data_IF_737074366236
#
_entry.id   IF_737074366236
#
_cell.length_a   1.000
_cell.length_b   1.000
_cell.length_c   1.000
_cell.angle_alpha   90.00
_cell.angle_beta   90.00
_cell.angle_gamma   90.00
#
_symmetry.space_group_name_H-M   'P 1'
#
loop_
_entity.id
_entity.type
_entity.pdbx_description
1 polymer ?
#
# COMPACT_ATOMS: atom_id res chain seq x y z
N UNK A 1 13.74 -77.38 -0.86
CA UNK A 1 15.05 -76.99 -0.55
C UNK A 1 15.48 -75.50 -1.63
N UNK A 2 15.86 -74.57 -1.05
CA UNK A 2 16.36 -73.75 -1.20
C UNK A 2 16.13 -73.04 -3.00
N UNK A 3 16.05 -71.98 -3.34
CA UNK A 3 16.76 -70.55 -2.50
C UNK A 3 16.36 -69.62 -3.66
N UNK A 4 16.21 -68.67 -2.13
CA UNK A 4 16.30 -66.84 -2.63
C UNK A 4 15.96 -66.22 -4.32
N UNK A 5 15.25 -65.35 -4.14
CA UNK A 5 14.93 -64.64 -5.47
C UNK A 5 14.76 -62.81 -4.49
N UNK A 6 16.45 -62.27 -4.27
CA UNK A 6 16.13 -60.41 -4.18
C UNK A 6 16.23 -60.38 -5.23
N UNK A 7 15.60 -59.23 -5.50
CA UNK A 7 16.01 -58.41 -6.39
C UNK A 7 15.18 -56.76 -6.12
N UNK A 8 15.82 -55.61 -5.77
CA UNK A 8 15.50 -54.36 -6.02
C UNK A 8 14.09 -53.62 -5.90
N UNK A 9 13.55 -53.57 -4.96
CA UNK A 9 13.09 -52.08 -4.64
C UNK A 9 13.58 -50.81 -4.87
N UNK A 10 13.66 -50.29 -6.10
CA UNK A 10 13.95 -48.91 -6.12
C UNK A 10 13.23 -48.08 -5.71
N UNK A 11 13.18 -47.66 -4.07
CA UNK A 11 12.66 -46.39 -3.81
C UNK A 11 13.59 -45.04 -4.27
N UNK A 12 12.67 -44.85 -5.37
CA UNK A 12 13.14 -43.34 -5.40
C UNK A 12 12.20 -42.42 -4.27
N UNK A 13 13.21 -41.72 -4.05
CA UNK A 13 12.99 -40.84 -3.07
C UNK A 13 13.23 -39.37 -3.58
N UNK A 14 12.51 -39.19 -3.86
CA UNK A 14 12.04 -37.38 -4.76
C UNK A 14 12.04 -37.13 -3.01
N UNK A 15 13.25 -36.05 -3.54
CA UNK A 15 13.28 -34.84 -2.28
C UNK A 15 12.68 -33.87 -3.01
N UNK A 16 11.40 -34.04 -2.82
CA UNK A 16 10.58 -33.00 -3.17
C UNK A 16 11.29 -31.61 -2.08
N UNK A 17 11.95 -30.63 -2.92
CA UNK A 17 12.15 -29.51 -2.74
C UNK A 17 10.99 -28.36 -1.90
N UNK A 18 11.45 -28.49 -0.90
CA UNK A 18 10.20 -27.67 -0.64
C UNK A 18 10.24 -26.24 -0.42
N UNK A 19 9.33 -26.17 -1.68
CA UNK A 19 8.98 -24.80 -1.92
C UNK A 19 8.83 -23.79 -0.66
N UNK A 20 9.91 -22.94 -0.28
CA UNK A 20 9.38 -21.98 0.49
C UNK A 20 8.94 -21.04 -0.31
N UNK A 21 7.36 -21.26 0.61
CA UNK A 21 6.04 -20.40 0.04
C UNK A 21 6.89 -19.22 1.31
N UNK A 22 7.78 -18.14 0.27
CA UNK A 22 8.07 -16.97 0.91
C UNK A 22 6.41 -16.54 1.71
N UNK A 23 6.52 -16.36 3.05
CA UNK A 23 4.96 -16.23 3.59
C UNK A 23 5.22 -14.43 3.28
N UNK A 24 4.10 -14.12 2.21
CA UNK A 24 3.81 -13.07 1.83
C UNK A 24 4.04 -11.91 2.82
N UNK A 25 4.88 -10.75 2.95
CA UNK A 25 4.84 -10.13 3.96
C UNK A 25 3.84 -9.16 4.43
N UNK A 26 3.69 -9.29 5.84
CA UNK A 26 2.15 -8.90 6.36
C UNK A 26 2.75 -7.78 7.80
N UNK A 27 2.12 -6.80 7.31
CA UNK A 27 3.09 -5.84 8.09
C UNK A 27 2.12 -4.95 8.97
N UNK A 28 2.26 -4.71 10.28
CA UNK A 28 1.64 -4.51 11.13
C UNK A 28 2.30 -3.01 12.05
N UNK A 29 1.10 -2.40 12.28
CA UNK A 29 1.68 -0.79 13.02
C UNK A 29 0.41 -0.75 14.20
N UNK A 30 0.88 -0.76 15.21
CA UNK A 30 -0.04 -0.35 16.56
C UNK A 30 0.52 1.00 16.74
N UNK A 31 -1.10 2.27 17.02
CA UNK A 31 -0.83 3.23 17.49
C UNK A 31 -1.29 3.00 18.95
N UNK A 32 -0.40 4.00 19.98
CA UNK A 32 -0.55 3.78 21.06
C UNK A 32 -0.89 5.40 21.66
N UNK A 33 -2.13 5.74 21.81
CA UNK A 33 -2.45 6.89 22.14
C UNK A 33 -3.03 7.40 23.59
N UNK A 34 -2.17 8.12 24.61
CA UNK A 34 -2.75 8.35 25.76
C UNK A 34 -4.68 8.99 26.04
N UNK A 35 -5.02 8.88 27.00
CA UNK A 35 -6.46 9.29 27.13
C UNK A 35 -6.58 11.18 26.96
N UNK A 36 -5.69 11.50 27.29
CA UNK A 36 -5.81 13.14 27.03
C UNK A 36 -5.74 13.23 25.35
N UNK A 37 -4.61 13.08 24.79
CA UNK A 37 -4.98 12.72 23.09
C UNK A 37 -5.84 12.22 22.63
N UNK A 38 -6.46 11.36 23.31
CA UNK A 38 -7.51 10.36 22.26
C UNK A 38 -8.90 11.70 22.74
N UNK A 39 -9.12 12.42 23.76
CA UNK A 39 -10.21 13.20 23.70
C UNK A 39 -10.06 14.36 23.27
N UNK A 40 -8.52 15.20 22.85
CA UNK A 40 -8.54 16.30 22.00
C UNK A 40 -9.05 15.80 19.95
N UNK A 41 -8.75 14.77 19.83
CA UNK A 41 -8.95 14.50 18.67
C UNK A 41 -10.55 14.12 18.38
N UNK A 42 -10.89 14.02 19.78
CA UNK A 42 -12.59 13.67 19.26
C UNK A 42 -13.31 14.91 19.39
N UNK A 43 -12.75 16.30 20.41
CA UNK A 43 -13.06 17.41 20.83
C UNK A 43 -12.92 18.23 19.20
N UNK A 44 -11.63 17.85 18.38
CA UNK A 44 -11.37 18.60 17.55
C UNK A 44 -11.82 18.29 16.20
N UNK A 45 -12.68 17.03 16.31
CA UNK A 45 -12.94 16.65 15.41
C UNK A 45 -12.02 16.36 13.92
N UNK A 46 -10.75 15.80 15.01
CA UNK A 46 -9.75 14.92 13.45
C UNK A 46 -9.49 13.49 13.79
N UNK A 47 -8.02 13.43 13.07
CA UNK A 47 -8.35 11.70 12.77
C UNK A 47 -6.53 11.31 12.71
N UNK A 48 -6.13 10.12 12.96
CA UNK A 48 -5.38 10.45 12.83
C UNK A 48 -4.90 9.74 11.23
N UNK A 49 -4.46 10.68 10.27
CA UNK A 49 -4.00 9.83 8.82
C UNK A 49 -2.64 9.44 8.33
N UNK A 50 -3.15 7.88 7.36
CA UNK A 50 -1.97 7.81 6.98
C UNK A 50 -1.60 8.01 5.31
N UNK A 51 -1.15 8.47 4.80
CA UNK A 51 -0.71 8.40 3.27
C UNK A 51 0.55 8.58 2.73
N UNK A 52 0.64 8.06 1.48
CA UNK A 52 1.93 7.56 0.69
C UNK A 52 2.50 8.72 -0.09
N UNK A 53 3.67 9.16 -0.03
CA UNK A 53 4.52 10.23 -1.10
C UNK A 53 4.10 9.82 -1.86
N UNK A 54 3.31 10.86 -3.02
CA UNK A 54 3.23 10.12 -4.46
C UNK A 54 5.03 10.71 -5.20
N UNK A 55 5.19 10.05 -6.29
CA UNK A 55 6.22 10.21 -6.87
C UNK A 55 6.26 11.35 -7.56
N UNK A 56 7.37 12.53 -7.96
CA UNK A 56 6.74 13.90 -8.23
C UNK A 56 6.16 14.01 -9.54
N UNK A 57 5.45 14.78 -9.77
CA UNK A 57 4.24 15.46 -10.88
C UNK A 57 2.88 14.28 -10.34
N UNK A 58 2.83 13.48 -9.35
CA UNK A 58 1.90 12.71 -9.02
C UNK A 58 0.93 13.75 -7.86
N UNK A 59 0.07 13.16 -7.81
CA UNK A 59 -1.08 13.54 -6.08
C UNK A 59 -1.10 12.48 -5.30
N UNK A 60 -0.37 12.54 -4.03
CA UNK A 60 -0.55 11.83 -2.56
C UNK A 60 -2.28 11.51 -2.36
N UNK A 61 -2.20 10.67 -1.84
CA UNK A 61 -3.92 10.16 -1.36
C UNK A 61 -3.68 9.86 0.05
N UNK A 62 -4.81 10.40 0.72
CA UNK A 62 -5.17 9.66 2.24
C UNK A 62 -5.09 7.84 2.14
N UNK A 63 -4.38 7.16 1.84
CA UNK A 63 -4.25 5.46 2.46
C UNK A 63 -5.66 5.21 3.18
N UNK A 64 -5.22 6.03 4.42
CA UNK A 64 -5.97 5.43 5.44
C UNK A 64 -6.30 6.43 6.39
N UNK A 65 -7.40 6.19 7.34
CA UNK A 65 -8.02 7.22 8.50
C UNK A 65 -8.63 6.67 9.26
N UNK A 66 -8.09 7.28 10.79
CA UNK A 66 -8.83 6.30 12.07
C UNK A 66 -9.69 7.43 12.17
N UNK A 67 -10.93 7.38 12.21
CA UNK A 67 -11.61 8.59 12.38
C UNK A 67 -12.51 8.27 13.89
N UNK A 68 -12.30 7.24 14.32
CA UNK A 68 -12.74 6.72 15.90
C UNK A 68 -11.37 6.35 16.40
N UNK A 69 -10.64 6.84 16.98
CA UNK A 69 -9.58 6.01 17.39
C UNK A 69 -10.15 5.62 18.83
N UNK A 70 -8.82 4.37 18.83
CA UNK A 70 -9.05 4.31 20.47
C UNK A 70 -7.76 4.28 21.11
N UNK A 71 -7.71 3.83 22.67
CA UNK A 71 -6.29 3.85 23.05
C UNK A 71 -5.22 3.07 22.78
N UNK A 72 -5.76 1.89 21.51
CA UNK A 72 -4.95 0.90 20.92
C UNK A 72 -5.60 1.22 19.31
N UNK A 73 -4.50 1.35 18.51
CA UNK A 73 -5.23 1.15 17.18
C UNK A 73 -4.81 0.03 16.54
N UNK A 74 -5.13 -0.41 15.71
CA UNK A 74 -4.05 -1.93 14.68
C UNK A 74 -4.50 -1.44 13.39
N UNK A 75 -3.55 -1.13 12.72
CA UNK A 75 -3.28 -1.51 11.14
C UNK A 75 -2.62 -2.62 10.94
N UNK A 76 -2.92 -3.51 9.59
CA UNK A 76 -1.93 -3.96 9.00
C UNK A 76 -2.58 -4.32 7.41
N UNK A 77 -1.19 -4.57 6.78
CA UNK A 77 -1.71 -4.98 5.53
C UNK A 77 -0.31 -5.77 4.84
N UNK A 78 -0.82 -6.44 3.22
CA UNK A 78 -0.15 -7.56 3.02
C UNK A 78 0.94 -6.65 1.92
N UNK A 79 2.22 -6.84 1.72
CA UNK A 79 2.75 -5.94 0.59
C UNK A 79 2.66 -6.87 -0.36
N UNK A 80 2.92 -8.17 -0.90
CA UNK A 80 2.90 -8.96 -1.98
C UNK A 80 1.88 -9.17 -2.74
N UNK A 81 0.85 -9.45 -1.51
CA UNK A 81 -0.91 -9.25 -2.26
C UNK A 81 -1.97 -8.18 -2.02
N UNK A 82 -1.08 -6.71 -1.71
CA UNK A 82 -2.47 -6.25 -1.17
C UNK A 82 -1.93 -5.47 -2.91
N UNK A 83 -0.89 -5.07 -3.21
CA UNK A 83 -0.87 -4.27 -4.15
C UNK A 83 -1.92 -4.65 -5.64
N UNK A 84 -2.02 -3.57 -6.38
CA UNK A 84 -3.56 -3.27 -7.43
C UNK A 84 -3.26 -2.04 -7.80
N UNK A 85 -2.98 -2.33 -9.44
CA UNK A 85 -3.42 -0.74 -10.06
C UNK A 85 -4.77 -0.39 -10.40
N UNK A 86 -4.73 1.19 -10.38
CA UNK A 86 -6.24 1.32 -11.19
C UNK A 86 -6.05 2.07 -12.25
N UNK A 87 -7.12 2.65 -13.02
CA UNK A 87 -7.41 3.75 -14.03
C UNK A 87 -8.52 4.65 -13.77
N UNK A 88 -8.59 5.64 -13.90
CA UNK A 88 -9.78 6.60 -13.30
C UNK A 88 -9.51 7.91 -14.42
N UNK A 89 -10.99 8.35 -14.82
CA UNK A 89 -11.19 9.59 -15.41
C UNK A 89 -11.30 10.73 -13.96
N UNK A 90 -11.09 10.67 -13.14
CA UNK A 90 -11.76 11.59 -12.16
C UNK A 90 -10.72 12.89 -12.00
N UNK A 91 -11.48 13.78 -12.41
CA UNK A 91 -9.98 14.94 -12.29
C UNK A 91 -9.49 15.22 -11.34
N UNK A 92 -7.98 15.14 -11.42
CA UNK A 92 -7.11 15.34 -10.24
C UNK A 92 -7.16 16.92 -9.60
N UNK A 93 -7.74 16.82 -8.00
CA UNK A 93 -7.54 18.17 -7.59
C UNK A 93 -7.52 18.01 -6.24
N UNK A 94 -7.44 19.31 -5.28
CA UNK A 94 -7.32 19.38 -4.15
C UNK A 94 -8.41 19.05 -3.34
N UNK A 95 -8.30 17.63 -2.33
CA UNK A 95 -9.30 17.51 -1.27
C UNK A 95 -10.49 16.57 -2.24
N UNK A 96 -10.11 16.22 -3.24
CA UNK A 96 -11.21 15.16 -4.34
C UNK A 96 -11.21 13.46 -3.58
N UNK A 97 -12.10 13.38 -3.76
CA UNK A 97 -11.65 11.13 -3.64
C UNK A 97 -11.42 10.95 -4.80
N UNK A 98 -10.31 10.07 -5.19
CA UNK A 98 -10.67 10.01 -6.87
C UNK A 98 -11.51 8.15 -6.89
N UNK A 99 -11.99 7.85 -7.57
CA UNK A 99 -12.98 7.06 -8.02
C UNK A 99 -12.57 6.22 -9.33
N UNK A 100 -12.18 5.02 -8.67
CA UNK A 100 -11.90 3.99 -9.66
C UNK A 100 -12.53 3.62 -10.30
N UNK A 101 -12.24 3.58 -11.64
CA UNK A 101 -12.85 3.44 -13.20
C UNK A 101 -12.83 1.82 -13.36
N UNK A 102 -11.47 1.31 -13.57
CA UNK A 102 -10.83 0.02 -13.65
C UNK A 102 -9.62 -0.06 -13.34
N UNK A 103 -9.81 -1.32 -12.64
CA UNK A 103 -8.36 -1.82 -11.46
C UNK A 103 -8.11 -3.68 -11.90
N UNK A 104 -6.61 -4.02 -11.63
CA UNK A 104 -6.24 -5.11 -11.35
C UNK A 104 -5.68 -5.29 -10.15
N UNK A 105 -6.07 -6.26 -9.50
CA UNK A 105 -6.40 -6.70 -7.89
C UNK A 105 -4.62 -7.80 -8.44
N UNK A 106 -3.98 -7.34 -6.92
CA UNK A 106 -2.94 -8.47 -6.66
C UNK A 106 -1.77 -8.98 -8.06
N UNK A 107 -1.34 -7.10 -8.24
CA UNK A 107 -0.23 -7.70 -9.28
C UNK A 107 1.08 -7.49 -8.91
N UNK A 108 1.74 -8.20 -10.13
CA UNK A 108 3.61 -8.53 -9.43
C UNK A 108 4.54 -7.22 -9.76
N UNK A 109 5.14 -7.26 -9.15
CA UNK A 109 6.25 -6.36 -9.29
C UNK A 109 7.20 -6.63 -10.42
N UNK A 110 7.82 -6.51 -10.93
CA UNK A 110 8.78 -6.07 -12.31
C UNK A 110 8.25 -6.55 -13.72
N UNK A 111 6.87 -6.01 -13.61
CA UNK A 111 6.22 -5.83 -15.15
C UNK A 111 5.43 -4.86 -15.15
N UNK A 112 5.62 -4.24 -16.59
CA UNK A 112 4.36 -3.67 -17.17
C UNK A 112 3.25 -3.97 -17.36
N UNK A 113 1.79 -3.29 -17.31
CA UNK A 113 0.48 -3.26 -17.42
C UNK A 113 0.45 -2.41 -18.24
N UNK A 114 -0.13 -2.56 -19.77
CA UNK A 114 -0.93 -1.50 -20.61
C UNK A 114 -2.25 -1.73 -20.27
N UNK A 115 -3.28 -0.32 -21.00
CA UNK A 115 -4.32 -0.19 -20.59
C UNK A 115 -4.54 0.75 -21.72
N UNK A 116 -5.71 -0.33 -22.40
CA UNK A 116 -6.31 0.22 -23.38
C UNK A 116 -8.26 -0.25 -23.11
N UNK A 117 -8.13 0.38 -24.29
CA UNK A 117 -10.20 -0.34 -24.51
C UNK A 117 -10.71 0.27 -23.02
N UNK A 118 -10.18 0.66 -21.88
CA UNK A 118 -10.73 0.79 -20.62
C UNK A 118 -10.10 -0.54 -19.41
N UNK A 119 -9.48 -1.11 -20.10
CA UNK A 119 -8.70 -2.49 -19.27
C UNK A 119 -7.75 -2.59 -19.44
N UNK A 120 -7.16 -3.22 -17.84
CA UNK A 120 -5.78 -3.91 -18.24
C UNK A 120 -5.06 -4.54 -18.84
N UNK A 121 -3.87 -5.04 -19.28
CA UNK A 121 -3.42 -6.23 -20.05
C UNK A 121 -2.79 -6.93 -19.20
N UNK A 122 -2.25 -8.52 -20.01
CA UNK A 122 -1.74 -9.23 -18.76
C UNK A 122 -0.54 -8.70 -19.01
N UNK A 123 0.42 -8.91 -17.75
CA UNK A 123 1.38 -8.81 -17.29
C UNK A 123 2.71 -9.01 -18.52
N UNK A 124 3.64 -7.67 -18.59
CA UNK A 124 4.67 -7.75 -19.74
C UNK A 124 6.10 -7.81 -19.03
N UNK A 125 7.09 -8.57 -19.29
CA UNK A 125 8.12 -8.50 -18.43
C UNK A 125 8.96 -7.40 -19.01
N UNK A 126 9.99 -6.86 -18.26
CA UNK A 126 10.26 -5.39 -19.13
C UNK A 126 11.85 -5.18 -18.44
N UNK A 127 13.18 -5.50 -18.86
CA UNK A 127 14.52 -5.90 -18.42
C UNK A 127 14.91 -4.18 -17.83
N UNK A 128 13.86 -3.35 -18.16
CA UNK A 128 14.57 -1.92 -17.64
C UNK A 128 13.45 -1.85 -16.07
N UNK A 129 12.56 -2.48 -15.82
CA UNK A 129 12.10 -2.47 -14.64
C UNK A 129 13.06 -2.95 -13.28
N UNK A 130 13.18 -2.48 -12.22
CA UNK A 130 13.53 -3.14 -10.91
C UNK A 130 12.20 -3.74 -10.19
N UNK A 131 12.49 -4.83 -9.81
CA UNK A 131 12.19 -5.94 -8.67
C UNK A 131 10.97 -5.47 -8.30
N UNK A 132 11.39 -4.15 -7.67
CA UNK A 132 10.54 -3.89 -6.54
C UNK A 132 9.79 -2.49 -7.52
N UNK A 133 9.70 -2.29 -8.56
CA UNK A 133 8.81 -1.55 -9.44
C UNK A 133 7.75 -2.26 -9.98
N UNK A 134 6.91 -1.32 -10.64
CA UNK A 134 5.76 -1.74 -12.00
C UNK A 134 5.71 -0.49 -12.64
N UNK A 135 4.95 -0.82 -13.93
CA UNK A 135 4.77 -0.03 -14.84
C UNK A 135 3.47 0.12 -15.48
N UNK A 136 2.58 1.44 -15.82
CA UNK A 136 1.38 0.89 -16.52
C UNK A 136 1.74 1.95 -17.34
N UNK A 137 1.45 1.36 -18.24
CA UNK A 137 0.81 1.85 -19.95
C UNK A 137 -0.19 2.42 -20.94
N UNK A 138 -0.45 3.68 -20.51
CA UNK A 138 -1.68 4.07 -21.45
C UNK A 138 -2.00 4.04 -22.64
N UNK A 139 -2.18 3.08 -23.04
CA UNK A 139 -2.28 2.64 -24.53
C UNK A 139 -3.79 2.84 -25.34
N UNK A 140 -4.69 4.05 -24.40
CA UNK A 140 -5.74 4.59 -24.92
C UNK A 140 -5.36 6.03 -25.31
N UNK A 141 -6.22 6.95 -25.74
CA UNK A 141 -5.97 8.31 -26.90
C UNK A 141 -6.13 9.28 -25.83
N UNK A 142 -6.97 9.15 -24.53
CA UNK A 142 -7.17 10.14 -23.35
C UNK A 142 -6.57 10.00 -22.46
N UNK A 143 -6.42 11.24 -21.97
CA UNK A 143 -5.60 11.23 -20.46
C UNK A 143 -6.61 10.86 -19.34
N UNK A 144 -5.76 9.70 -18.68
CA UNK A 144 -6.69 9.29 -17.52
C UNK A 144 -5.38 9.41 -16.59
N UNK A 145 -6.35 8.96 -14.96
CA UNK A 145 -5.41 8.71 -13.81
C UNK A 145 -5.53 7.59 -13.46
N UNK A 146 -4.00 7.09 -13.28
CA UNK A 146 -3.47 6.22 -12.87
C UNK A 146 -2.83 6.18 -11.42
N UNK A 147 -2.60 4.75 -11.06
CA UNK A 147 -1.68 4.54 -9.91
C UNK A 147 -1.89 3.44 -9.03
N UNK A 148 -1.01 3.29 -7.96
CA UNK A 148 -1.03 2.16 -7.19
C UNK A 148 -2.74 2.43 -5.89
N UNK A 149 -3.38 1.19 -5.77
CA UNK A 149 -4.25 0.82 -4.49
C UNK A 149 -3.53 -0.17 -3.75
N UNK A 150 -3.65 -0.54 -1.88
CA UNK A 150 -3.24 -1.14 -1.17
C UNK A 150 -4.15 -1.38 -0.33
N UNK A 151 -4.90 -2.72 0.00
CA UNK A 151 -5.76 -3.15 1.15
C UNK A 151 -5.09 -2.90 2.10
N UNK A 152 -5.67 -2.22 3.38
CA UNK A 152 -5.58 -2.03 4.46
C UNK A 152 -6.80 -2.35 5.62
N UNK A 153 -6.22 -2.82 6.72
CA UNK A 153 -7.34 -3.07 7.64
C UNK A 153 -7.08 -2.11 8.27
N UNK A 154 -7.83 -1.64 9.27
CA UNK A 154 -7.88 -0.77 10.38
C UNK A 154 -8.59 -1.00 11.13
N UNK A 155 -8.24 -1.30 12.62
CA UNK A 155 -9.48 -1.85 13.64
C UNK A 155 -10.25 -2.70 13.65
N UNK A 156 -9.64 -3.90 12.90
CA UNK A 156 -10.43 -4.90 12.10
C UNK A 156 -11.16 -4.95 10.72
N UNK A 157 -11.37 -3.52 10.57
CA UNK A 157 -12.06 -3.09 9.49
C UNK A 157 -11.12 -2.87 8.05
N UNK A 158 -11.74 -3.94 6.80
CA UNK A 158 -10.91 -3.66 5.88
C UNK A 158 -11.45 -2.62 4.87
N UNK A 159 -10.59 -1.81 4.35
CA UNK A 159 -10.53 -1.03 3.10
C UNK A 159 -9.71 -1.54 2.06
N UNK A 160 -10.97 -2.22 0.98
CA UNK A 160 -10.24 -3.02 -0.41
C UNK A 160 -10.01 -2.02 -1.00
N UNK A 161 -8.54 -2.06 -1.43
CA UNK A 161 -8.19 -0.72 -2.83
C UNK A 161 -7.95 1.02 -2.34
N UNK A 162 -7.67 1.48 -0.94
CA UNK A 162 -7.75 2.34 -1.15
C UNK A 162 -6.42 2.53 -1.82
N UNK A 163 -6.48 4.15 -2.78
CA UNK A 163 -5.40 4.66 -3.77
C UNK A 163 -4.30 4.97 -2.56
N UNK A 164 -3.05 4.38 -3.09
CA UNK A 164 -1.64 5.63 -2.84
C UNK A 164 -1.37 6.62 -2.98
N UNK A 165 -1.55 6.82 -4.51
CA UNK A 165 -1.50 8.24 -5.08
C UNK A 165 -1.92 7.48 -6.74
N UNK A 166 -2.02 9.06 -6.87
CA UNK A 166 -3.16 9.19 -8.54
C UNK A 166 -2.10 10.06 -9.09
N UNK A 167 -1.57 9.34 -10.55
CA UNK A 167 -0.22 10.34 -11.58
C UNK A 167 -1.66 10.58 -13.26
N UNK A 168 -1.43 11.63 -13.64
CA UNK A 168 -2.04 12.24 -15.10
C UNK A 168 -1.22 11.45 -16.08
N UNK A 169 -1.35 10.59 -16.74
CA UNK A 169 -1.01 10.28 -18.06
C UNK A 169 -2.32 10.29 -19.21
N UNK A 170 -1.31 11.08 -20.50
CA UNK A 170 -1.75 11.25 -21.77
C UNK A 170 -1.75 9.64 -22.34
N UNK A 171 -2.40 10.01 -23.63
CA UNK A 171 -2.33 8.42 -24.28
C UNK A 171 -0.79 8.33 -24.82
N UNK A 172 -0.48 7.32 -24.94
CA UNK A 172 1.29 6.75 -25.48
C UNK A 172 2.15 7.38 -23.92
N UNK A 173 2.11 7.32 -23.01
CA UNK A 173 2.73 7.54 -21.81
C UNK A 173 2.81 6.71 -20.82
N UNK A 174 4.06 5.97 -20.85
CA UNK A 174 3.52 4.91 -19.53
C UNK A 174 4.58 5.64 -17.93
N UNK A 175 3.83 4.97 -17.12
CA UNK A 175 4.57 5.64 -15.91
C UNK A 175 5.23 4.68 -14.90
N UNK A 176 6.22 4.96 -14.06
CA UNK A 176 6.82 3.74 -12.95
C UNK A 176 6.73 4.02 -11.78
N UNK A 177 6.06 2.78 -11.12
CA UNK A 177 5.14 2.90 -9.54
C UNK A 177 6.36 2.44 -8.85
N UNK A 178 7.15 2.58 -7.92
CA UNK A 178 7.81 1.93 -7.10
C UNK A 178 6.65 1.47 -6.22
N UNK A 179 7.32 0.36 -5.60
CA UNK A 179 6.24 -0.31 -4.64
C UNK A 179 7.31 0.45 -3.54
N UNK A 180 5.81 0.80 -1.78
CA UNK A 180 6.67 1.83 -0.88
C UNK A 180 6.51 0.87 0.22
N UNK A 181 7.19 0.26 0.80
CA UNK A 181 6.74 -0.01 2.35
C UNK A 181 6.71 1.25 3.74
N UNK A 182 6.76 2.44 3.04
CA UNK A 182 6.85 3.44 3.77
C UNK A 182 6.25 4.12 3.84
N UNK A 183 5.42 4.83 4.81
CA UNK A 183 4.16 5.59 4.80
C UNK A 183 4.45 7.24 6.05
N UNK A 184 3.82 8.04 5.24
CA UNK A 184 3.77 9.04 6.12
C UNK A 184 2.30 8.95 7.32
N UNK A 185 2.79 9.27 8.80
CA UNK A 185 1.14 9.04 9.80
C UNK A 185 1.47 10.76 10.25
N UNK A 186 0.25 11.25 10.39
CA UNK A 186 0.10 12.48 11.36
C UNK A 186 -1.32 12.85 11.74
N UNK A 187 -1.77 13.66 12.25
CA UNK A 187 -3.14 14.00 12.44
C UNK A 187 -3.60 14.95 11.81
N UNK A 188 -4.70 14.74 11.12
CA UNK A 188 -5.02 15.75 9.92
C UNK A 188 -6.97 15.92 10.36
N UNK A 189 -7.66 17.11 10.06
CA UNK A 189 -8.50 17.08 9.50
C UNK A 189 -9.09 15.15 9.54
N UNK A 190 -10.64 14.81 9.40
CA UNK A 190 -11.49 13.60 9.63
C UNK A 190 -11.57 13.83 7.87
N UNK A 191 -10.89 12.83 7.02
CA UNK A 191 -10.93 13.05 5.44
C UNK A 191 -11.34 11.37 5.41
N UNK A 192 -11.91 10.75 3.87
CA UNK A 192 -11.88 9.74 3.50
C UNK A 192 -10.92 9.28 2.76
N UNK A 193 -10.70 7.84 3.00
CA UNK A 193 -9.52 7.61 2.10
C UNK A 193 -9.88 7.50 0.57
N UNK A 194 -8.49 7.73 -0.17
CA UNK A 194 -8.47 8.16 -1.84
C UNK A 194 -8.78 9.60 -1.90
N UNK A 195 -8.62 10.12 -0.58
CA UNK A 195 -8.72 11.85 -0.83
C UNK A 195 -7.23 12.41 -1.44
N UNK A 196 -7.44 13.52 -2.29
CA UNK A 196 -6.09 13.93 -3.00
C UNK A 196 -5.56 14.93 -2.29
N UNK A 197 -4.06 15.39 -2.02
CA UNK A 197 -3.18 16.26 -2.29
C UNK A 197 -2.12 16.66 -2.76
N UNK A 198 -1.53 17.43 -3.48
CA UNK A 198 -0.36 17.57 -3.82
C UNK A 198 0.54 17.74 -2.75
N UNK A 199 0.50 18.45 -1.08
CA UNK A 199 1.35 18.32 -0.55
C UNK A 199 0.40 17.93 0.92
N UNK A 200 1.32 17.10 0.95
CA UNK A 200 1.51 16.26 2.62
C UNK A 200 1.05 17.42 3.83
N UNK A 201 1.99 18.17 3.82
CA UNK A 201 2.14 19.57 5.01
C UNK A 201 1.21 20.50 5.09
N UNK A 202 0.23 20.34 3.83
CA UNK A 202 -1.19 21.04 3.93
C UNK A 202 -2.34 20.77 4.63
N UNK A 203 -2.49 19.25 4.40
CA UNK A 203 -3.23 18.27 5.26
C UNK A 203 -3.01 17.84 6.51
N UNK A 204 -1.53 17.79 6.98
CA UNK A 204 -0.89 17.72 7.90
C UNK A 204 -1.59 19.18 9.01
N UNK A 205 -1.85 18.53 10.44
CA UNK A 205 -1.98 19.38 11.00
C UNK A 205 -1.09 19.27 12.59
N UNK A 206 -0.52 18.33 12.02
CA UNK A 206 0.55 17.89 13.14
C UNK A 206 1.80 17.94 12.45
N UNK A 207 2.76 17.54 13.46
CA UNK A 207 4.09 17.31 12.55
C UNK A 207 4.07 15.61 12.04
N UNK A 208 4.65 15.42 10.78
CA UNK A 208 4.51 14.07 10.24
C UNK A 208 5.84 13.34 10.09
N UNK A 209 5.59 11.72 10.68
CA UNK A 209 6.42 10.91 11.03
C UNK A 209 6.51 10.26 9.79
N UNK A 210 7.48 9.81 8.90
CA UNK A 210 7.84 8.54 8.00
C UNK A 210 8.18 7.55 8.82
N UNK A 211 6.88 6.29 8.41
CA UNK A 211 7.08 5.32 9.37
C UNK A 211 8.26 4.09 7.89
N UNK A 212 8.57 3.56 7.75
CA UNK A 212 9.80 2.62 6.63
C UNK A 212 9.21 1.24 7.29
N UNK A 213 9.14 -0.01 6.60
CA UNK A 213 9.42 -1.72 6.93
C UNK A 213 10.68 -1.44 6.21
N UNK A 214 11.36 -2.62 6.25
CA UNK A 214 12.31 -3.08 5.82
C UNK A 214 12.77 -4.72 6.08
N UNK A 215 13.24 -5.49 5.76
CA UNK A 215 13.26 -7.14 5.63
C UNK A 215 12.95 -7.84 7.18
N UNK A 216 13.46 -6.52 8.10
CA UNK A 216 14.14 -7.07 9.39
C UNK A 216 12.85 -6.45 10.23
N UNK A 217 11.90 -5.63 9.79
CA UNK A 217 11.10 -5.01 10.78
C UNK A 217 9.14 -5.27 9.92
N UNK A 218 8.78 -5.88 10.46
CA UNK A 218 7.33 -6.62 10.06
C UNK A 218 6.27 -5.89 10.51
N UNK A 219 6.78 -5.09 12.23
CA UNK A 219 5.94 -4.63 13.23
C UNK A 219 6.34 -3.39 13.63
N UNK A 220 5.72 -2.35 13.89
CA UNK A 220 6.45 -0.69 14.41
C UNK A 220 4.65 -0.65 15.46
N UNK A 221 5.58 -0.39 16.94
CA UNK A 221 4.54 0.39 17.92
C UNK A 221 5.04 2.08 17.45
N UNK A 222 3.52 2.82 17.45
CA UNK A 222 3.54 4.45 17.28
C UNK A 222 3.11 4.91 18.92
N UNK A 223 3.64 5.99 19.36
CA UNK A 223 3.24 6.82 20.43
C UNK A 223 3.44 8.23 20.03
N UNK A 224 2.03 8.24 20.71
CA UNK A 224 2.01 10.05 20.15
C UNK A 224 2.59 10.82 21.12
N UNK A 225 3.43 11.76 21.09
CA UNK A 225 4.86 12.37 21.51
C UNK A 225 3.93 14.21 21.40
N UNK A 226 3.21 14.62 22.90
CA UNK A 226 2.72 15.49 22.39
C UNK A 226 3.70 17.09 22.27
N UNK A 227 4.76 16.60 23.17
CA UNK A 227 5.86 18.21 23.34
C UNK A 227 6.56 18.34 22.01
N UNK A 228 6.50 17.37 21.13
CA UNK A 228 7.19 17.87 19.55
C UNK A 228 5.92 17.20 18.50
N UNK A 229 5.00 17.19 18.72
CA UNK A 229 3.24 17.18 17.91
C UNK A 229 3.65 15.82 17.04
N UNK A 230 4.01 15.15 17.28
CA UNK A 230 4.39 14.16 16.03
C UNK A 230 4.17 12.88 16.83
N UNK A 231 4.04 11.65 15.94
CA UNK A 231 4.05 10.46 16.45
C UNK A 231 5.64 9.62 16.43
N UNK A 232 5.49 9.23 17.91
CA UNK A 232 7.47 8.61 17.95
C UNK A 232 7.29 6.77 17.06
N UNK A 233 8.53 6.57 16.83
CA UNK A 233 8.92 4.97 16.35
C UNK A 233 9.05 4.22 17.56
N UNK A 234 8.30 3.55 18.01
CA UNK A 234 9.19 2.58 18.66
C UNK A 234 9.24 1.10 18.58
N UNK A 235 10.19 0.63 18.72
CA UNK A 235 10.52 -0.93 18.89
C UNK A 235 9.32 -1.69 20.03
N UNK A 236 9.15 -2.97 19.17
CA UNK A 236 8.38 -3.78 20.19
C UNK A 236 8.99 -4.77 21.04
#
# INVERSE_FOLDING_TARGET
MTHTGRFLLVVAVLALALATTCSAASYQVQIDLDPVTLTELHESQQAILLAQQAPPGCWSTVWAAVTSPFIHNYLSWNETRGISIYASVTTLAEGRQIFMGNWRNHVDLGFLYGFHDGLFDTRQPRDWLAQNELAVFNNDTGALAFGLAQDIQVNNRWTVMPPLFACEMIGDEYEVFPSSTSFYIFIGARTAPGTMTQNLKRVARSQMTLVTFNDSTDKVLLSWDRDSGRFIVGGF
#
